data_IF_262327066280
#
_entry.id   IF_262327066280
#
_cell.length_a   1.000
_cell.length_b   1.000
_cell.length_c   1.000
_cell.angle_alpha   90.00
_cell.angle_beta   90.00
_cell.angle_gamma   90.00
#
_symmetry.space_group_name_H-M   'P 1'
#
loop_
_entity.id
_entity.type
_entity.pdbx_description
1 polymer ?
#
# COMPACT_ATOMS: atom_id res chain seq x y z
N UNK A 1 32.63 -14.51 35.92
CA UNK A 1 32.08 -14.37 35.08
C UNK A 1 32.11 -12.91 34.32
N UNK A 2 32.46 -12.65 32.91
CA UNK A 2 32.81 -11.35 32.78
C UNK A 2 31.14 -10.77 32.13
N UNK A 3 30.92 -10.03 32.03
CA UNK A 3 29.18 -9.69 31.57
C UNK A 3 29.74 -9.20 30.02
N UNK A 4 29.19 -9.41 29.49
CA UNK A 4 28.95 -9.31 27.74
C UNK A 4 28.34 -8.64 27.84
N UNK A 5 28.18 -7.18 28.64
CA UNK A 5 27.41 -6.17 27.52
C UNK A 5 27.58 -6.20 25.97
N UNK A 6 26.78 -6.21 25.44
CA UNK A 6 27.03 -5.82 23.98
C UNK A 6 26.70 -4.46 24.07
N UNK A 7 27.97 -3.77 23.78
CA UNK A 7 27.26 -2.44 23.54
C UNK A 7 26.84 -2.52 22.13
N UNK A 8 25.30 -2.81 22.01
CA UNK A 8 24.40 -2.46 20.72
C UNK A 8 24.62 -1.16 20.63
N UNK A 9 25.33 -0.94 19.29
CA UNK A 9 25.18 0.00 18.54
C UNK A 9 23.98 0.62 18.00
N UNK A 10 23.47 1.95 18.42
CA UNK A 10 22.35 2.21 18.29
C UNK A 10 22.36 2.35 17.14
N UNK A 11 21.33 2.18 15.77
CA UNK A 11 21.48 2.67 14.54
C UNK A 11 21.05 4.44 13.99
N UNK A 12 22.31 4.85 13.39
CA UNK A 12 22.43 5.79 12.90
C UNK A 12 22.63 5.70 11.36
N UNK A 13 22.71 7.30 11.19
CA UNK A 13 23.27 7.51 9.44
C UNK A 13 25.07 7.60 9.36
N UNK A 14 25.00 6.59 8.22
CA UNK A 14 26.49 6.58 8.03
C UNK A 14 26.84 7.53 6.99
N UNK A 15 26.47 8.72 6.97
CA UNK A 15 26.67 9.88 6.52
C UNK A 15 26.49 10.64 7.50
N UNK A 16 27.04 12.11 7.19
CA UNK A 16 26.61 13.49 7.52
C UNK A 16 25.21 13.96 6.80
N UNK A 17 24.48 14.57 8.06
CA UNK A 17 23.35 15.34 7.51
C UNK A 17 23.45 15.86 6.29
N UNK A 18 24.23 16.85 5.94
CA UNK A 18 24.71 17.49 4.47
C UNK A 18 24.81 16.64 3.84
N UNK A 19 25.55 15.44 3.36
CA UNK A 19 25.64 14.35 2.49
C UNK A 19 24.24 13.89 2.02
N UNK A 20 23.58 13.90 2.88
CA UNK A 20 22.39 13.08 2.96
C UNK A 20 20.91 14.04 2.12
N UNK A 21 21.33 15.56 2.16
CA UNK A 21 20.42 16.14 1.58
C UNK A 21 20.79 16.37 0.06
N UNK A 22 22.00 16.15 -0.15
CA UNK A 22 22.83 16.10 -1.42
C UNK A 22 22.41 14.40 -2.19
N UNK A 23 22.43 13.76 -1.40
CA UNK A 23 22.08 12.34 -2.14
C UNK A 23 20.34 11.97 -2.05
N UNK A 24 19.42 12.52 -1.31
CA UNK A 24 18.21 12.79 -1.87
C UNK A 24 17.74 14.04 -1.95
N UNK A 25 18.02 14.19 -3.45
CA UNK A 25 17.70 15.40 -4.29
C UNK A 25 16.34 16.05 -4.60
N UNK A 26 15.44 14.45 -4.18
CA UNK A 26 13.68 15.04 -4.75
C UNK A 26 13.63 15.56 -3.37
N UNK A 27 12.55 16.76 -3.13
CA UNK A 27 12.19 17.27 -2.39
C UNK A 27 10.60 16.91 -2.05
N UNK A 28 10.23 16.57 -1.17
CA UNK A 28 9.03 16.27 -1.03
C UNK A 28 8.35 17.02 0.79
N UNK A 29 7.62 17.63 0.60
CA UNK A 29 6.63 18.15 1.95
C UNK A 29 5.88 17.92 2.83
N UNK A 30 5.60 17.93 3.85
CA UNK A 30 4.20 17.25 4.40
C UNK A 30 3.35 18.34 4.91
N UNK A 31 2.36 17.67 3.60
CA UNK A 31 0.95 18.61 3.19
C UNK A 31 0.14 19.20 4.10
N UNK A 32 -0.08 17.68 5.26
CA UNK A 32 -0.82 17.55 5.87
C UNK A 32 -0.76 16.17 6.79
N UNK A 33 -1.35 16.37 8.20
CA UNK A 33 -0.78 15.39 8.74
C UNK A 33 -2.35 15.11 10.06
N UNK A 34 -2.83 14.11 10.14
CA UNK A 34 -4.44 13.95 11.06
C UNK A 34 -3.60 12.72 11.89
N UNK A 35 -4.23 12.46 13.17
CA UNK A 35 -4.37 11.68 13.60
C UNK A 35 -5.60 11.65 14.05
N UNK A 36 -5.80 9.97 13.50
CA UNK A 36 -6.93 9.14 13.46
C UNK A 36 -7.72 9.40 14.73
N UNK A 37 -7.18 8.98 15.96
CA UNK A 37 -7.84 8.69 17.13
C UNK A 37 -7.23 9.28 17.94
N UNK A 38 -7.90 9.73 19.73
CA UNK A 38 -7.15 11.03 20.61
C UNK A 38 -6.28 9.81 21.03
N UNK A 39 -6.32 8.61 21.00
CA UNK A 39 -5.19 7.83 21.91
C UNK A 39 -4.18 7.05 20.94
N UNK A 40 -3.31 6.52 21.13
CA UNK A 40 -2.25 5.95 20.10
C UNK A 40 -2.55 4.64 19.49
N UNK A 41 -3.33 4.52 18.79
CA UNK A 41 -3.82 3.46 18.03
C UNK A 41 -2.86 3.04 16.59
N UNK A 42 -2.80 1.97 16.25
CA UNK A 42 -2.00 1.83 15.34
C UNK A 42 -3.37 1.83 13.96
N UNK A 43 -2.49 2.33 13.01
CA UNK A 43 -3.17 2.05 11.20
C UNK A 43 -2.36 0.51 10.89
N UNK A 44 -3.57 -0.41 10.50
CA UNK A 44 -3.43 -1.49 9.91
C UNK A 44 -3.03 -1.70 8.87
N UNK A 45 -4.22 -1.06 7.82
CA UNK A 45 -3.66 -1.58 6.29
C UNK A 45 -4.72 0.20 6.35
N UNK A 46 -4.44 0.38 4.61
CA UNK A 46 -5.07 1.62 3.95
C UNK A 46 -5.73 1.21 2.80
N UNK A 47 -6.72 1.94 2.18
CA UNK A 47 -7.16 1.93 1.18
C UNK A 47 -7.36 3.37 0.60
N UNK A 48 -6.82 3.90 -0.76
CA UNK A 48 -7.00 5.64 -1.11
C UNK A 48 -7.87 5.46 -3.03
N UNK A 49 -8.55 5.86 -2.75
CA UNK A 49 -9.90 6.11 -3.38
C UNK A 49 -9.04 6.91 -5.04
N UNK A 50 -9.57 7.21 -6.01
CA UNK A 50 -8.95 8.41 -7.16
C UNK A 50 -9.56 9.28 -6.61
N UNK A 51 -10.45 9.78 -5.98
CA UNK A 51 -11.02 10.92 -5.31
C UNK A 51 -10.60 11.27 -4.19
N UNK A 52 -8.94 10.79 -4.06
CA UNK A 52 -8.11 10.91 -2.91
C UNK A 52 -9.20 10.46 -1.43
N UNK A 53 -9.90 9.55 -1.36
CA UNK A 53 -10.33 9.48 -0.01
C UNK A 53 -9.92 8.30 0.62
N UNK A 54 -9.68 8.33 1.83
CA UNK A 54 -8.41 7.85 2.70
C UNK A 54 -9.35 6.52 3.57
N UNK A 55 -9.45 5.57 3.31
CA UNK A 55 -10.04 4.48 4.16
C UNK A 55 -8.59 3.49 4.92
N UNK A 56 -8.70 3.88 6.23
CA UNK A 56 -7.47 3.18 7.12
C UNK A 56 -8.60 2.50 8.14
N UNK A 57 -7.94 1.18 8.63
CA UNK A 57 -8.26 0.18 9.66
C UNK A 57 -7.62 0.70 10.88
N UNK A 58 -8.22 0.14 11.81
CA UNK A 58 -7.80 0.19 13.25
C UNK A 58 -8.02 -1.19 14.10
N UNK A 59 -6.63 -0.91 15.39
CA UNK A 59 -6.44 -2.32 16.08
C UNK A 59 -7.87 -2.40 16.94
N UNK A 60 -8.74 -1.33 16.99
CA UNK A 60 -10.03 -1.62 17.39
C UNK A 60 -10.77 -2.19 16.76
N UNK A 61 -10.49 -2.57 15.44
CA UNK A 61 -11.68 -3.37 14.44
C UNK A 61 -12.30 -2.17 14.13
N UNK A 62 -12.03 -1.18 13.97
CA UNK A 62 -12.81 -0.16 13.07
C UNK A 62 -12.22 0.23 11.90
N UNK A 63 -12.82 0.90 11.23
CA UNK A 63 -12.81 1.90 10.06
C UNK A 63 -12.91 2.93 10.28
N UNK A 64 -11.65 4.38 9.80
CA UNK A 64 -12.03 5.51 9.64
C UNK A 64 -11.83 5.99 8.19
N UNK A 65 -12.90 6.76 7.79
CA UNK A 65 -12.61 7.38 6.09
C UNK A 65 -12.35 8.81 6.32
N UNK A 66 -10.98 9.39 5.59
CA UNK A 66 -10.76 10.70 5.32
C UNK A 66 -11.46 10.92 4.18
N UNK A 67 -11.54 12.31 3.40
CA UNK A 67 -11.17 12.72 2.18
C UNK A 67 -9.57 13.96 1.82
N UNK A 68 -9.06 13.93 1.62
CA UNK A 68 -8.26 15.19 1.20
C UNK A 68 -8.58 16.01 0.40
N UNK A 69 -8.98 17.22 1.00
CA UNK A 69 -9.28 18.58 0.07
C UNK A 69 -7.89 18.72 -0.03
N UNK A 70 -7.73 19.98 -0.75
CA UNK A 70 -6.61 21.07 -1.45
C UNK A 70 -5.33 21.17 -0.12
N UNK A 71 -5.54 21.16 1.20
CA UNK A 71 -4.75 21.19 1.65
C UNK A 71 -4.72 20.57 3.35
N UNK A 72 -5.99 19.73 3.24
CA UNK A 72 -6.27 19.16 4.46
C UNK A 72 -7.03 17.80 4.55
N UNK A 73 -6.54 17.17 5.20
CA UNK A 73 -7.70 15.76 5.66
C UNK A 73 -9.16 16.29 6.68
N UNK A 74 -10.16 15.96 6.27
CA UNK A 74 -11.60 15.81 6.67
C UNK A 74 -12.05 14.69 6.80
N UNK A 75 -12.77 14.29 8.14
CA UNK A 75 -13.44 13.37 8.44
C UNK A 75 -14.28 12.93 7.65
N UNK A 76 -14.82 11.89 7.26
CA UNK A 76 -16.32 11.85 6.56
C UNK A 76 -16.95 10.29 7.41
N UNK A 77 -16.09 9.81 7.96
CA UNK A 77 -16.69 8.60 8.11
C UNK A 77 -16.14 7.44 9.30
N UNK A 78 -17.08 6.62 10.51
CA UNK A 78 -16.82 5.98 11.18
C UNK A 78 -17.38 4.71 10.85
N UNK A 79 -16.96 3.50 10.55
CA UNK A 79 -17.45 2.48 10.31
C UNK A 79 -17.55 1.10 10.97
N UNK A 80 -17.79 0.87 11.66
CA UNK A 80 -17.94 -0.19 12.64
C UNK A 80 -19.12 -1.73 12.26
N UNK A 81 -18.29 -2.94 12.76
CA UNK A 81 -19.56 -4.26 12.29
C UNK A 81 -18.67 -5.14 12.36
N UNK A 82 -17.25 -5.23 12.12
CA UNK A 82 -16.25 -6.55 12.38
C UNK A 82 -16.20 -6.86 13.82
N UNK A 83 -15.89 -8.01 14.32
CA UNK A 83 -15.82 -8.75 15.40
C UNK A 83 -14.29 -8.60 15.61
N UNK A 84 -13.73 -9.33 14.67
CA UNK A 84 -11.98 -9.31 14.83
C UNK A 84 -11.41 -8.32 13.85
N UNK A 85 -9.93 -8.17 14.32
CA UNK A 85 -8.88 -7.83 13.03
C UNK A 85 -9.42 -7.57 11.45
N UNK A 86 -9.60 -6.22 11.40
CA UNK A 86 -10.02 -5.98 9.93
C UNK A 86 -8.05 -6.41 9.36
N UNK A 87 -8.53 -7.25 8.13
CA UNK A 87 -7.00 -7.52 7.50
C UNK A 87 -6.60 -6.86 6.24
N UNK A 88 -7.67 -6.48 5.28
CA UNK A 88 -7.75 -5.43 4.15
C UNK A 88 -8.98 -4.47 3.74
N UNK A 89 -8.43 -3.50 3.58
CA UNK A 89 -9.82 -2.72 3.27
C UNK A 89 -8.84 -2.13 1.18
N UNK A 90 -10.57 -2.22 0.54
CA UNK A 90 -10.20 -1.73 -0.51
C UNK A 90 -11.06 -0.51 -0.95
N UNK A 91 -11.61 0.42 -1.34
CA UNK A 91 -12.18 1.28 -2.44
C UNK A 91 -12.96 0.72 -3.64
N UNK A 92 -14.01 0.47 -3.79
CA UNK A 92 -14.39 -0.22 -5.47
C UNK A 92 -14.28 1.15 -6.60
N UNK A 93 -12.88 0.56 -7.36
CA UNK A 93 -12.31 1.39 -8.09
C UNK A 93 -13.31 2.18 -9.13
N UNK A 94 -14.37 2.13 -9.16
CA UNK A 94 -15.51 3.08 -10.01
C UNK A 94 -16.51 3.75 -9.41
N UNK A 95 -16.71 3.18 -8.47
CA UNK A 95 -17.43 3.94 -7.06
C UNK A 95 -17.10 4.29 -5.78
N UNK A 96 -16.61 5.65 -5.52
CA UNK A 96 -16.04 6.51 -4.73
C UNK A 96 -16.53 6.26 -3.38
N UNK A 97 -17.87 5.72 -3.56
CA UNK A 97 -18.67 6.01 -2.21
C UNK A 97 -18.56 4.47 -1.77
N UNK A 98 -18.42 3.53 -2.30
CA UNK A 98 -18.05 2.00 -1.72
C UNK A 98 -16.62 1.48 -1.38
N UNK A 99 -16.48 1.30 0.12
CA UNK A 99 -15.63 0.42 0.49
C UNK A 99 -15.61 -1.04 0.74
N UNK A 100 -15.25 -2.05 0.66
CA UNK A 100 -14.59 -2.96 1.22
C UNK A 100 -13.90 -3.29 1.97
N UNK A 101 -14.33 -4.51 3.14
CA UNK A 101 -13.30 -4.67 4.00
C UNK A 101 -13.20 -5.86 4.39
N UNK A 102 -12.05 -6.92 4.38
CA UNK A 102 -12.48 -8.16 5.12
C UNK A 102 -11.91 -8.38 6.69
N UNK A 103 -11.55 -9.42 7.23
CA UNK A 103 -11.14 -9.55 8.31
C UNK A 103 -11.21 -11.19 8.93
N UNK A 104 -10.49 -11.06 10.06
CA UNK A 104 -10.56 -12.45 10.95
C UNK A 104 -11.50 -13.05 11.30
N UNK A 105 -12.53 -12.51 11.29
CA UNK A 105 -14.15 -13.00 11.27
C UNK A 105 -14.73 -13.61 10.44
N UNK A 106 -14.23 -13.70 9.12
CA UNK A 106 -14.42 -14.92 8.08
C UNK A 106 -15.70 -13.84 7.34
N UNK A 107 -15.69 -12.48 7.87
CA UNK A 107 -16.68 -11.76 6.75
C UNK A 107 -16.30 -10.98 5.95
N UNK A 108 -16.48 -10.38 4.57
CA UNK A 108 -16.59 -9.50 3.67
C UNK A 108 -17.19 -8.50 4.37
N UNK A 109 -17.09 -7.03 4.12
CA UNK A 109 -18.13 -6.30 4.54
C UNK A 109 -18.12 -5.10 3.20
N UNK A 110 -19.34 -5.06 2.88
CA UNK A 110 -19.38 -3.66 1.78
C UNK A 110 -20.04 -2.75 2.77
N UNK A 111 -19.33 -1.21 2.84
CA UNK A 111 -20.19 -0.27 3.11
C UNK A 111 -20.10 1.11 2.03
N UNK A 112 -21.30 1.40 2.13
CA UNK A 112 -21.95 2.41 1.32
C UNK A 112 -21.58 4.20 2.40
N UNK A 113 -20.39 5.22 2.25
CA UNK A 113 -20.04 5.92 2.71
C UNK A 113 -21.23 7.13 2.88
N UNK A 114 -22.57 6.93 1.95
CA UNK A 114 -23.86 7.21 2.22
C UNK A 114 -24.77 7.36 3.20
N UNK A 115 -24.55 5.97 3.51
CA UNK A 115 -25.53 5.17 4.60
C UNK A 115 -25.28 5.69 6.00
N UNK A 116 -24.87 6.67 6.17
CA UNK A 116 -24.51 6.91 8.32
C UNK A 116 -23.18 5.82 8.51
N UNK A 117 -22.56 5.00 7.75
CA UNK A 117 -21.42 4.15 8.69
C UNK A 117 -22.27 2.75 8.64
N UNK A 118 -23.50 2.66 8.23
CA UNK A 118 -23.88 1.04 8.59
C UNK A 118 -23.30 0.34 7.30
N UNK A 119 -22.95 -0.77 7.68
CA UNK A 119 -22.55 -2.28 6.65
C UNK A 119 -23.80 -2.53 5.91
N UNK A 120 -23.89 -2.18 4.84
CA UNK A 120 -24.72 -2.54 3.31
C UNK A 120 -25.23 -4.11 3.22
N UNK A 121 -23.87 -4.61 3.13
CA UNK A 121 -23.79 -6.18 2.63
C UNK A 121 -22.75 -6.87 3.02
N UNK A 122 -23.00 -7.95 3.58
CA UNK A 122 -22.21 -9.19 4.55
C UNK A 122 -21.79 -9.91 2.67
N UNK A 123 -21.10 -11.13 3.12
CA UNK A 123 -20.61 -11.93 2.60
C UNK A 123 -19.68 -13.13 3.05
N UNK A 124 -20.03 -14.13 3.26
CA UNK A 124 -19.42 -15.18 3.74
C UNK A 124 -19.55 -16.45 3.64
N UNK A 125 -19.06 -17.63 3.68
CA UNK A 125 -19.29 -18.79 3.11
C UNK A 125 -20.48 -19.36 3.43
N UNK A 126 -21.50 -20.22 3.02
CA UNK A 126 -22.45 -21.11 3.96
C UNK A 126 -21.89 -21.50 4.91
N UNK A 127 -23.48 -21.06 5.63
CA UNK A 127 -23.51 -21.21 7.18
C UNK A 127 -22.97 -22.89 7.47
N UNK A 128 -22.81 -23.88 7.05
CA UNK A 128 -22.38 -25.08 6.94
C UNK A 128 -21.06 -25.08 7.50
N UNK A 129 -20.52 -24.48 6.53
CA UNK A 129 -18.74 -24.60 6.73
C UNK A 129 -18.04 -23.51 7.84
N UNK A 130 -16.92 -24.08 8.07
CA UNK A 130 -16.06 -23.38 9.86
C UNK A 130 -16.03 -22.45 8.33
N UNK A 131 -16.29 -21.63 9.83
CA UNK A 131 -15.58 -19.60 9.77
C UNK A 131 -14.42 -20.03 9.52
N UNK A 132 -13.52 -19.57 8.24
CA UNK A 132 -12.48 -19.25 7.29
C UNK A 132 -11.87 -17.64 8.06
N UNK A 133 -10.89 -17.40 8.79
CA UNK A 133 -10.76 -15.79 8.64
C UNK A 133 -9.41 -15.77 7.12
N UNK A 134 -10.27 -14.32 6.82
CA UNK A 134 -9.63 -14.28 5.65
C UNK A 134 -8.38 -12.87 5.85
N UNK A 135 -7.01 -12.81 5.29
CA UNK A 135 -6.04 -12.69 5.54
C UNK A 135 -5.70 -10.89 4.37
N UNK A 136 -6.24 -10.98 3.11
CA UNK A 136 -6.41 -10.48 2.29
C UNK A 136 -7.30 -9.87 1.58
N UNK A 137 -7.42 -9.31 0.59
CA UNK A 137 -8.45 -9.17 -0.35
C UNK A 137 -7.79 -7.97 -1.57
N UNK A 138 -8.61 -8.50 -2.98
CA UNK A 138 -8.55 -7.17 -3.59
C UNK A 138 -10.18 -7.25 -4.73
N UNK A 139 -9.87 -6.27 -5.26
CA UNK A 139 -11.33 -5.60 -6.51
C UNK A 139 -10.44 -5.52 -7.07
N UNK A 140 -11.05 -6.35 -8.90
CA UNK A 140 -10.88 -6.17 -9.96
C UNK A 140 -11.34 -4.66 -10.57
N UNK A 141 -10.53 -4.28 -11.55
CA UNK A 141 -10.88 -2.75 -11.93
C UNK A 141 -11.84 -2.25 -12.61
N UNK A 142 -12.80 -3.02 -12.80
CA UNK A 142 -14.46 -3.21 -13.24
C UNK A 142 -15.49 -3.13 -11.86
N UNK A 143 -14.40 -3.72 -11.01
CA UNK A 143 -15.38 -3.86 -9.68
C UNK A 143 -16.61 -4.57 -9.45
N UNK A 144 -16.57 -5.81 -10.16
CA UNK A 144 -17.62 -6.53 -10.60
C UNK A 144 -16.82 -8.28 -9.94
N UNK A 145 -15.58 -8.34 -9.72
CA UNK A 145 -15.64 -9.54 -9.01
C UNK A 145 -14.22 -8.56 -7.49
N UNK A 146 -14.28 -9.44 -6.72
CA UNK A 146 -13.01 -9.52 -5.72
C UNK A 146 -12.61 -10.82 -5.14
N UNK A 147 -11.62 -10.60 -4.68
CA UNK A 147 -10.74 -12.37 -3.96
C UNK A 147 -10.47 -11.44 -3.01
N UNK A 148 -10.83 -12.80 -1.69
CA UNK A 148 -9.91 -12.78 -1.03
C UNK A 148 -9.15 -14.08 -0.55
N UNK A 149 -8.16 -14.16 0.19
CA UNK A 149 -7.45 -14.93 0.42
C UNK A 149 -7.79 -15.49 2.13
N UNK A 150 -7.62 -16.77 2.37
CA UNK A 150 -7.93 -17.33 3.53
C UNK A 150 -6.41 -17.51 4.83
N UNK A 151 -6.50 -17.89 5.88
CA UNK A 151 -5.79 -18.92 6.88
C UNK A 151 -5.98 -20.22 6.40
N UNK A 152 -4.97 -20.61 6.63
CA UNK A 152 -5.08 -21.92 6.86
C UNK A 152 -6.02 -22.74 7.75
N UNK A 153 -6.96 -23.34 7.26
CA UNK A 153 -7.76 -23.77 8.40
C UNK A 153 -8.63 -25.43 7.76
N UNK A 154 -7.60 -26.61 8.54
CA UNK A 154 -7.81 -27.73 8.51
C UNK A 154 -6.89 -28.52 7.52
N UNK A 155 -5.77 -27.64 7.26
CA UNK A 155 -4.89 -28.35 5.88
C UNK A 155 -5.25 -27.67 4.35
N UNK A 156 -6.07 -26.57 4.45
CA UNK A 156 -6.50 -26.22 3.28
C UNK A 156 -6.10 -24.42 3.09
N UNK A 157 -5.75 -23.89 2.51
CA UNK A 157 -6.17 -22.76 2.46
C UNK A 157 -6.76 -22.07 1.14
N UNK A 158 -7.40 -21.18 1.09
CA UNK A 158 -8.65 -21.03 -0.05
C UNK A 158 -8.62 -19.41 -0.84
N UNK A 159 -8.43 -19.40 -1.99
CA UNK A 159 -8.32 -18.50 -2.86
C UNK A 159 -9.98 -18.20 -3.41
N UNK A 160 -10.77 -17.13 -2.77
CA UNK A 160 -12.29 -17.46 -2.47
C UNK A 160 -12.67 -15.78 -3.75
N UNK A 161 -13.55 -16.58 -4.64
CA UNK A 161 -14.32 -15.08 -5.88
C UNK A 161 -15.60 -15.22 -5.21
N UNK A 162 -15.61 -13.78 -5.50
CA UNK A 162 -16.89 -12.88 -4.92
C UNK A 162 -17.63 -12.09 -6.17
N UNK A 163 -18.70 -12.15 -6.25
CA UNK A 163 -19.26 -10.57 -7.10
C UNK A 163 -20.16 -9.80 -6.15
N UNK A 164 -19.94 -8.78 -6.10
CA UNK A 164 -20.39 -7.74 -5.29
C UNK A 164 -21.83 -7.48 -4.95
N UNK A 165 -22.51 -7.93 -5.98
CA UNK A 165 -23.58 -8.20 -6.16
C UNK A 165 -24.34 -9.42 -5.27
N UNK A 166 -23.53 -10.53 -5.39
CA UNK A 166 -24.30 -11.54 -4.45
C UNK A 166 -23.75 -11.95 -3.62
N UNK A 167 -24.45 -12.29 -2.07
CA UNK A 167 -23.47 -12.98 -1.07
C UNK A 167 -23.10 -14.53 -1.23
N UNK A 168 -23.28 -14.96 -1.74
CA UNK A 168 -22.37 -16.33 -2.16
C UNK A 168 -21.38 -16.51 -3.04
N UNK A 169 -20.23 -16.88 -2.96
CA UNK A 169 -18.94 -16.92 -3.11
C UNK A 169 -19.61 -17.72 -5.07
N UNK A 170 -18.56 -17.25 -6.02
CA UNK A 170 -18.12 -17.47 -7.29
C UNK A 170 -17.64 -19.05 -7.51
N UNK A 171 -16.97 -18.95 -6.67
CA UNK A 171 -15.54 -20.11 -6.67
C UNK A 171 -14.70 -20.12 -5.75
N UNK A 172 -13.57 -20.92 -5.47
CA UNK A 172 -12.29 -20.84 -4.96
C UNK A 172 -11.41 -21.82 -5.72
N UNK A 173 -10.29 -21.34 -5.30
CA UNK A 173 -9.37 -22.21 -5.51
C UNK A 173 -8.70 -22.72 -3.91
N UNK A 174 -7.90 -24.11 -4.22
CA UNK A 174 -7.76 -24.75 -2.56
C UNK A 174 -6.47 -25.68 -2.48
N UNK A 175 -6.02 -25.66 -4.24
CA UNK A 175 -4.56 -26.65 -4.21
C UNK A 175 -3.69 -25.83 -4.60
N UNK A 176 -3.84 -24.13 -4.37
CA UNK A 176 -2.58 -23.31 -4.93
C UNK A 176 -1.46 -23.26 -3.87
N UNK A 177 -1.76 -23.61 -2.62
CA UNK A 177 -1.23 -23.07 -1.23
C UNK A 177 -1.54 -23.63 -0.15
N UNK A 178 -0.01 -24.09 0.22
CA UNK A 178 0.02 -24.90 1.58
C UNK A 178 0.28 -24.42 3.11
N UNK A 179 -0.25 -23.00 2.94
CA UNK A 179 -0.17 -22.09 4.12
C UNK A 179 -1.11 -21.14 4.06
N UNK A 180 -1.37 -19.91 4.91
CA UNK A 180 -1.65 -18.38 5.09
C UNK A 180 -1.65 -18.09 3.82
N UNK A 181 -2.46 -17.47 2.89
CA UNK A 181 -2.48 -16.55 1.77
C UNK A 181 -2.52 -14.90 2.18
N UNK A 182 -1.50 -14.40 2.27
CA UNK A 182 -1.11 -13.02 2.73
C UNK A 182 -1.71 -12.15 1.93
N UNK A 183 -1.52 -12.31 0.77
CA UNK A 183 -1.76 -11.63 0.03
C UNK A 183 -2.25 -11.72 -1.64
N UNK A 184 -3.69 -11.02 -1.88
CA UNK A 184 -4.03 -11.55 -3.51
C UNK A 184 -4.09 -9.82 -4.28
N UNK A 185 -3.64 -10.27 -5.66
CA UNK A 185 -3.90 -8.79 -6.18
C UNK A 185 -4.16 -9.12 -7.83
N UNK A 186 -4.75 -8.43 -8.38
CA UNK A 186 -5.46 -8.29 -9.33
C UNK A 186 -4.55 -7.62 -10.58
N UNK A 187 -3.94 -8.11 -11.75
CA UNK A 187 -3.40 -7.44 -12.44
C UNK A 187 -3.96 -6.08 -13.12
N UNK A 188 -3.79 -4.71 -12.92
CA UNK A 188 -4.56 -3.56 -13.40
C UNK A 188 -4.63 -4.06 -15.33
N UNK A 189 -5.54 -2.86 -15.54
CA UNK A 189 -6.46 -3.13 -17.14
C UNK A 189 -7.01 -4.11 -17.59
N UNK A 190 -6.25 -5.42 -16.86
CA UNK A 190 -6.92 -6.60 -17.83
C UNK A 190 -7.79 -7.62 -16.93
N UNK A 191 -8.31 -7.01 -16.28
CA UNK A 191 -8.75 -7.96 -15.05
C UNK A 191 -9.48 -9.92 -15.30
N UNK A 192 -8.25 -10.26 -16.16
CA UNK A 192 -7.90 -11.88 -15.92
C UNK A 192 -7.34 -12.20 -15.74
N UNK A 193 -6.07 -11.83 -15.01
CA UNK A 193 -4.95 -11.84 -14.22
C UNK A 193 -4.82 -11.77 -12.11
N UNK A 194 -5.00 -13.20 -11.68
CA UNK A 194 -4.57 -12.51 -10.36
C UNK A 194 -3.53 -13.04 -10.29
N UNK A 195 -2.82 -12.33 -9.12
CA UNK A 195 -1.64 -13.26 -8.28
C UNK A 195 -1.73 -13.08 -6.89
N UNK A 196 -1.34 -14.18 -6.56
CA UNK A 196 -1.28 -14.78 -4.87
C UNK A 196 -0.40 -14.85 -3.99
N UNK A 197 0.44 -14.52 -3.21
CA UNK A 197 1.16 -14.84 -2.25
C UNK A 197 1.31 -15.43 -0.97
N UNK A 198 1.52 -15.85 -0.77
CA UNK A 198 1.50 -17.07 0.64
C UNK A 198 2.98 -17.23 1.32
N UNK A 199 2.42 -17.74 2.42
CA UNK A 199 3.92 -17.95 3.91
C UNK A 199 4.48 -18.68 3.46
N UNK A 200 4.24 -19.80 2.23
CA UNK A 200 4.24 -21.04 2.09
C UNK A 200 5.81 -20.56 1.09
N UNK A 201 6.04 -19.40 0.55
CA UNK A 201 7.42 -18.94 -0.19
C UNK A 201 6.71 -18.72 -1.32
N UNK A 202 5.78 -19.05 -1.87
CA UNK A 202 5.13 -19.23 -3.64
C UNK A 202 4.67 -17.59 -3.72
N UNK A 203 4.31 -17.55 -4.94
CA UNK A 203 3.46 -16.72 -5.70
C UNK A 203 3.17 -17.37 -6.74
N UNK A 204 1.80 -17.44 -7.01
CA UNK A 204 0.76 -18.10 -8.00
C UNK A 204 0.51 -16.89 -8.96
N UNK A 205 0.20 -17.21 -9.97
CA UNK A 205 -0.04 -16.26 -11.19
C UNK A 205 -1.34 -16.97 -11.79
N UNK A 206 -2.47 -16.87 -11.81
CA UNK A 206 -3.60 -17.00 -12.43
C UNK A 206 -4.31 -16.84 -13.39
N UNK A 207 -4.30 -17.55 -14.82
CA UNK A 207 -5.51 -16.40 -15.96
C UNK A 207 -7.22 -17.14 -15.57
N UNK A 208 -7.77 -16.01 -14.86
CA UNK A 208 -9.07 -16.13 -14.58
C UNK A 208 -9.81 -16.71 -15.98
N UNK A 209 -9.48 -16.65 -17.03
CA UNK A 209 -10.21 -17.43 -18.02
C UNK A 209 -10.22 -18.58 -18.70
N UNK A 210 -9.54 -19.32 -17.57
CA UNK A 210 -9.65 -20.54 -17.53
C UNK A 210 -10.93 -21.34 -16.17
N UNK A 211 -11.02 -22.45 -16.61
CA UNK A 211 -12.83 -22.60 -15.65
C UNK A 211 -12.04 -23.19 -14.26
N UNK A 212 -11.24 -24.32 -14.24
CA UNK A 212 -9.98 -25.02 -13.36
C UNK A 212 -8.69 -24.58 -12.95
N UNK A 213 -8.95 -24.52 -11.56
CA UNK A 213 -7.46 -24.02 -10.99
C UNK A 213 -6.32 -24.65 -11.37
N UNK A 214 -6.12 -25.84 -11.51
CA UNK A 214 -4.87 -26.58 -12.57
C UNK A 214 -4.21 -25.66 -13.75
N UNK A 215 -6.02 -25.29 -14.78
CA UNK A 215 -5.81 -25.02 -15.82
C UNK A 215 -5.46 -23.34 -15.92
N UNK A 216 -5.60 -22.33 -14.91
CA UNK A 216 -6.21 -21.56 -14.55
C UNK A 216 -4.63 -20.76 -13.83
N UNK A 217 -3.69 -21.78 -14.02
CA UNK A 217 -2.52 -21.62 -12.36
C UNK A 217 -1.20 -21.87 -13.98
N UNK A 218 -0.73 -20.26 -14.28
CA UNK A 218 -0.08 -20.06 -15.31
C UNK A 218 1.92 -20.22 -14.65
N UNK A 219 1.65 -19.89 -13.29
CA UNK A 219 3.07 -19.84 -12.94
C UNK A 219 2.84 -19.91 -11.50
N UNK A 220 4.13 -20.81 -10.68
CA UNK A 220 4.23 -20.85 -9.08
C UNK A 220 5.69 -20.80 -8.91
N UNK A 221 5.36 -19.39 -8.47
CA UNK A 221 7.19 -18.62 -8.64
C UNK A 221 7.23 -19.06 -7.06
N UNK A 222 8.89 -19.60 -6.92
CA UNK A 222 9.52 -19.62 -5.49
C UNK A 222 10.18 -18.72 -5.12
N UNK A 223 9.37 -17.68 -3.84
CA UNK A 223 10.65 -16.50 -3.35
C UNK A 223 11.31 -16.74 -2.47
N UNK A 224 11.99 -18.60 -1.86
CA UNK A 224 13.14 -18.41 -0.86
C UNK A 224 12.75 -18.41 0.58
N UNK A 225 11.30 -17.45 0.53
CA UNK A 225 10.82 -17.04 2.13
C UNK A 225 9.37 -16.43 1.84
N UNK A 226 9.17 -16.38 3.05
CA UNK A 226 7.39 -15.92 2.82
C UNK A 226 6.90 -14.87 2.43
N UNK A 227 6.18 -14.40 1.60
CA UNK A 227 5.75 -13.39 1.26
C UNK A 227 5.17 -12.44 2.12
N UNK A 228 5.14 -11.35 2.06
CA UNK A 228 4.49 -10.10 2.77
C UNK A 228 3.65 -9.40 1.96
N UNK A 229 4.54 -8.50 1.08
CA UNK A 229 3.44 -7.77 0.09
C UNK A 229 4.13 -8.23 -1.33
N UNK A 230 2.57 -8.28 -2.10
CA UNK A 230 2.95 -7.96 -3.97
C UNK A 230 2.25 -6.64 -3.68
N UNK A 231 2.98 -6.09 -5.39
CA UNK A 231 2.32 -5.06 -5.96
C UNK A 231 3.07 -5.02 -7.50
N UNK A 232 2.40 -4.85 -8.35
CA UNK A 232 2.16 -4.49 -9.74
C UNK A 232 2.89 -3.00 -9.54
N UNK A 233 4.26 -3.42 -10.38
CA UNK A 233 4.94 -2.19 -10.85
C UNK A 233 5.05 -1.74 -12.47
N UNK A 234 4.19 -2.67 -13.37
CA UNK A 234 3.79 -2.05 -14.44
C UNK A 234 2.78 -3.61 -15.01
N UNK A 235 2.86 -3.77 -15.88
CA UNK A 235 1.34 -4.76 -16.72
C UNK A 235 2.50 -6.11 -16.59
N UNK A 236 4.04 -6.15 -16.35
CA UNK A 236 4.76 -7.61 -16.89
C UNK A 236 5.33 -7.53 -15.54
N UNK A 237 5.53 -6.68 -14.60
CA UNK A 237 6.48 -6.66 -13.26
C UNK A 237 5.67 -7.03 -12.09
N UNK A 238 5.60 -7.64 -11.25
CA UNK A 238 5.30 -7.87 -10.26
C UNK A 238 6.58 -7.41 -9.16
N UNK A 239 6.28 -6.89 -8.14
CA UNK A 239 7.40 -6.34 -6.95
C UNK A 239 6.61 -7.55 -5.90
N UNK A 240 7.84 -8.06 -5.31
CA UNK A 240 7.53 -8.61 -3.82
C UNK A 240 8.29 -8.16 -2.74
N UNK A 241 8.05 -7.93 -1.43
CA UNK A 241 8.48 -7.63 -0.38
C UNK A 241 8.52 -9.21 0.66
N UNK A 242 9.56 -9.85 1.00
CA UNK A 242 9.52 -10.85 1.57
C UNK A 242 9.42 -10.52 3.30
N UNK A 243 9.10 -11.14 4.23
CA UNK A 243 9.22 -10.74 5.28
C UNK A 243 10.09 -10.63 6.33
N UNK A 244 11.31 -11.30 5.45
CA UNK A 244 12.74 -10.83 5.80
C UNK A 244 12.84 -9.37 5.65
N UNK A 245 12.31 -8.53 4.81
CA UNK A 245 12.29 -7.32 4.25
C UNK A 245 13.51 -7.17 3.16
N UNK A 246 13.48 -8.90 2.16
CA UNK A 246 13.97 -8.57 0.84
C UNK A 246 13.14 -8.49 -0.18
N UNK A 247 13.70 -7.59 -1.26
CA UNK A 247 13.03 -7.21 -2.72
C UNK A 247 13.36 -7.70 -3.51
N UNK A 248 12.00 -8.45 -4.09
CA UNK A 248 11.96 -9.38 -5.17
C UNK A 248 11.47 -8.39 -6.44
N UNK A 249 11.32 -8.59 -7.85
CA UNK A 249 10.79 -8.08 -8.93
C UNK A 249 10.76 -9.32 -9.63
N UNK A 250 9.88 -9.42 -10.55
CA UNK A 250 8.96 -11.10 -10.88
C UNK A 250 9.06 -10.90 -12.67
N UNK A 251 9.06 -11.06 -13.31
CA UNK A 251 8.27 -11.09 -15.07
C UNK A 251 7.04 -12.29 -15.22
N UNK A 252 5.87 -11.40 -14.98
CA UNK A 252 5.02 -12.30 -15.05
C UNK A 252 4.26 -13.12 -16.37
N UNK A 253 4.76 -12.79 -17.30
CA UNK A 253 4.77 -13.29 -18.69
C UNK A 253 5.48 -14.54 -18.75
N UNK A 254 6.89 -14.72 -18.29
CA UNK A 254 7.88 -15.42 -18.11
C UNK A 254 8.15 -16.24 -16.97
N UNK A 255 7.63 -16.02 -15.86
CA UNK A 255 7.73 -16.27 -14.61
C UNK A 255 9.51 -16.40 -13.68
N UNK A 256 10.74 -15.57 -14.32
CA UNK A 256 11.58 -15.12 -14.52
C UNK A 256 12.17 -14.30 -13.18
N UNK A 257 12.88 -14.29 -12.41
CA UNK A 257 13.21 -13.45 -11.26
C UNK A 257 13.89 -12.09 -12.04
N UNK A 258 13.55 -11.05 -12.17
CA UNK A 258 14.24 -9.74 -12.74
C UNK A 258 15.17 -9.62 -12.01
N UNK A 259 14.98 -9.19 -10.59
CA UNK A 259 15.63 -8.47 -9.95
C UNK A 259 15.98 -9.15 -8.20
N UNK A 260 17.06 -8.80 -7.21
CA UNK A 260 16.59 -9.37 -5.91
C UNK A 260 17.63 -8.63 -5.28
N UNK A 261 16.87 -7.52 -4.25
CA UNK A 261 17.71 -7.11 -3.06
C UNK A 261 17.45 -7.38 -1.75
N UNK A 262 18.73 -8.02 -1.09
CA UNK A 262 18.77 -7.98 0.39
C UNK A 262 18.53 -6.83 1.46
N UNK A 263 17.91 -6.92 2.27
CA UNK A 263 17.42 -6.12 3.75
C UNK A 263 18.91 -5.29 3.85
N UNK A 264 20.07 -5.76 3.74
CA UNK A 264 21.30 -5.09 3.71
C UNK A 264 21.76 -3.81 2.96
N UNK A 265 21.62 -4.76 1.56
CA UNK A 265 21.51 -3.32 0.06
C UNK A 265 20.45 -2.37 0.56
N UNK A 266 19.06 -2.59 0.78
CA UNK A 266 18.23 -1.46 0.99
C UNK A 266 18.75 -0.53 2.53
N UNK A 267 19.06 -0.92 3.43
CA UNK A 267 19.59 -0.39 4.35
C UNK A 267 20.68 0.58 4.14
N UNK A 268 21.97 -0.14 3.05
CA UNK A 268 22.93 1.13 3.19
C UNK A 268 22.38 1.86 1.97
N UNK A 269 21.44 1.45 1.06
CA UNK A 269 21.04 2.41 0.02
C UNK A 269 20.23 3.80 0.55
N UNK A 270 19.63 3.56 2.12
CA UNK A 270 18.75 4.58 2.69
C UNK A 270 19.77 4.77 4.00
N UNK A 271 21.15 4.56 3.78
CA UNK A 271 22.15 5.43 4.72
C UNK A 271 22.29 4.75 6.01
N UNK A 272 21.53 3.73 6.31
CA UNK A 272 21.35 3.22 7.56
C UNK A 272 22.28 2.51 8.09
N UNK A 273 22.99 2.28 9.57
CA UNK A 273 24.32 1.69 9.83
C UNK A 273 23.51 0.30 9.99
N UNK A 274 22.70 -0.09 10.59
CA UNK A 274 21.88 -1.17 11.07
C UNK A 274 20.94 -1.77 10.14
N UNK A 275 21.12 -2.91 9.39
CA UNK A 275 20.06 -3.49 8.52
C UNK A 275 18.81 -4.37 9.44
N UNK A 276 19.20 -4.76 10.54
CA UNK A 276 18.38 -5.39 11.21
C UNK A 276 17.48 -4.54 12.16
N UNK A 277 17.61 -3.11 12.01
CA UNK A 277 16.68 -2.32 12.62
C UNK A 277 15.90 -1.72 10.78
N UNK A 278 15.83 -1.94 9.93
CA UNK A 278 15.73 -1.37 8.31
C UNK A 278 14.35 -2.45 8.16
N UNK A 279 13.33 -1.44 7.88
CA UNK A 279 12.20 -2.22 7.40
C UNK A 279 11.76 -1.51 5.98
N UNK A 280 10.71 -2.10 5.28
CA UNK A 280 10.27 -1.89 3.77
C UNK A 280 9.13 -1.71 3.96
N UNK A 281 8.16 -0.61 3.89
CA UNK A 281 6.84 -0.38 3.57
C UNK A 281 6.01 -0.93 2.84
N UNK A 282 6.66 -0.70 0.87
CA UNK A 282 6.33 -1.25 -0.07
C UNK A 282 7.39 -0.71 -0.88
N UNK A 283 6.99 -1.76 -2.23
CA UNK A 283 7.21 -1.26 -3.69
C UNK A 283 6.39 -0.65 -4.38
N UNK A 284 6.48 0.21 -5.90
CA UNK A 284 5.28 1.01 -6.07
C UNK A 284 5.81 1.87 -7.25
N UNK A 285 5.11 1.90 -8.41
CA UNK A 285 5.04 2.42 -9.65
C UNK A 285 5.44 4.17 -9.33
N UNK A 286 7.16 4.52 -9.26
CA UNK A 286 7.27 6.26 -8.93
C UNK A 286 6.77 7.25 -10.17
N UNK A 287 7.35 8.62 -10.15
CA UNK A 287 6.68 9.33 -11.11
C UNK A 287 7.68 9.34 -12.12
N UNK A 288 8.93 9.51 -12.27
CA UNK A 288 10.12 9.03 -13.24
C UNK A 288 10.02 7.99 -14.09
N UNK A 289 8.74 7.22 -13.89
CA UNK A 289 9.30 5.55 -15.05
C UNK A 289 10.19 4.61 -14.35
N UNK A 290 10.78 5.34 -13.43
CA UNK A 290 11.16 3.74 -12.23
C UNK A 290 10.40 3.56 -11.47
N UNK A 291 10.78 1.79 -11.02
CA UNK A 291 10.18 1.56 -9.64
C UNK A 291 10.73 2.27 -8.09
N UNK A 292 9.63 2.81 -7.08
CA UNK A 292 10.30 3.61 -6.00
C UNK A 292 10.30 2.37 -4.61
N UNK A 293 11.12 2.48 -4.11
CA UNK A 293 11.16 1.56 -2.66
C UNK A 293 11.31 2.69 -1.62
N UNK A 294 9.78 2.22 -0.75
CA UNK A 294 9.86 3.23 0.21
C UNK A 294 10.21 2.35 1.57
N UNK A 295 10.96 2.82 2.25
CA UNK A 295 11.83 1.82 3.73
C UNK A 295 12.55 3.21 4.83
N UNK A 296 12.51 2.55 5.85
CA UNK A 296 12.52 3.46 7.30
C UNK A 296 13.39 2.62 8.12
N UNK A 297 13.62 3.02 9.20
CA UNK A 297 13.98 2.51 10.42
C UNK A 297 13.46 2.46 11.95
N UNK A 298 13.17 1.24 12.27
CA UNK A 298 13.51 1.12 13.65
C UNK A 298 14.43 2.00 14.45
N UNK A 299 14.98 2.29 14.17
CA UNK A 299 16.48 3.31 15.07
C UNK A 299 15.57 4.44 15.18
N UNK A 300 16.23 5.18 15.99
CA UNK A 300 15.70 6.95 16.40
C UNK A 300 14.53 7.00 16.20
N UNK A 301 13.32 6.29 17.39
CA UNK A 301 12.04 6.00 17.46
C UNK A 301 11.23 5.99 16.05
N UNK A 302 11.50 5.09 14.68
CA UNK A 302 10.73 5.37 13.74
C UNK A 302 10.30 6.21 12.75
N UNK A 303 11.70 7.92 13.10
CA UNK A 303 11.16 8.67 12.30
C UNK A 303 11.56 8.93 10.90
N UNK A 304 12.45 7.73 10.81
CA UNK A 304 13.50 7.83 9.15
C UNK A 304 12.53 7.25 8.36
N UNK A 305 12.19 7.76 7.38
CA UNK A 305 11.40 7.48 6.71
C UNK A 305 11.95 7.80 5.16
N UNK A 306 12.05 6.78 4.38
CA UNK A 306 13.18 7.36 2.60
C UNK A 306 13.07 6.53 1.75
N UNK A 307 12.80 6.94 0.50
CA UNK A 307 12.77 6.75 -0.72
C UNK A 307 13.76 6.49 -1.48
N UNK A 308 13.91 5.09 -2.58
CA UNK A 308 15.07 4.70 -3.53
C UNK A 308 14.49 4.22 -4.62
N UNK A 309 14.82 4.75 -5.97
CA UNK A 309 14.71 4.56 -6.98
C UNK A 309 15.55 3.32 -7.78
N UNK A 310 14.40 2.56 -8.01
CA UNK A 310 15.43 1.27 -8.89
C UNK A 310 15.17 1.56 -10.50
N UNK A 311 16.65 2.29 -10.60
CA UNK A 311 17.48 2.37 -12.02
C UNK A 311 18.41 1.47 -12.51
N UNK A 312 18.30 1.31 -13.85
CA UNK A 312 19.31 0.06 -14.13
C UNK A 312 19.62 -0.93 -13.41
N UNK A 313 19.15 -1.83 -12.11
CA UNK A 313 19.61 -2.57 -11.63
C UNK A 313 19.95 -2.50 -10.15
N UNK A 314 19.99 -0.75 -9.79
CA UNK A 314 20.34 -0.50 -9.07
C UNK A 314 19.86 0.15 -8.09
N UNK A 315 19.47 0.23 -6.68
CA UNK A 315 19.54 1.23 -5.87
C UNK A 315 19.46 2.64 -5.56
N UNK A 316 19.12 3.74 -5.73
CA UNK A 316 19.89 4.94 -5.77
C UNK A 316 18.82 5.19 -4.59
N UNK A 317 19.25 6.18 -3.56
CA UNK A 317 18.53 7.30 -2.98
C UNK A 317 17.78 7.95 -3.67
N UNK A 318 16.19 8.81 -3.75
CA UNK A 318 15.45 9.77 -4.28
C UNK A 318 15.24 10.54 -3.21
N UNK A 319 14.16 10.04 -2.00
CA UNK A 319 13.86 11.03 -1.33
C UNK A 319 13.66 10.96 0.32
N UNK A 320 14.33 12.43 1.54
CA UNK A 320 14.16 11.83 2.93
C UNK A 320 12.97 12.59 3.01
N UNK A 321 11.92 11.76 3.74
CA UNK A 321 10.67 12.03 4.59
C UNK A 321 10.70 13.15 5.39
N UNK A 322 11.59 14.37 5.97
CA UNK A 322 12.20 14.77 6.85
C UNK A 322 10.48 15.25 7.56
N UNK A 323 11.12 15.28 8.99
CA UNK A 323 9.46 15.00 9.93
C UNK A 323 8.57 14.01 9.82
N UNK A 324 8.66 12.87 9.38
CA UNK A 324 8.23 11.55 9.70
C UNK A 324 8.42 11.58 11.02
N UNK A 325 7.07 10.99 12.10
CA UNK A 325 7.28 10.67 13.51
C UNK A 325 6.90 9.40 13.76
N UNK A 326 6.57 8.34 12.60
CA UNK A 326 6.31 7.19 12.95
C UNK A 326 6.46 5.93 12.12
N UNK A 327 6.71 5.24 12.90
CA UNK A 327 6.81 3.50 11.80
C UNK A 327 5.33 3.38 10.68
N UNK A 328 6.31 3.46 9.48
CA UNK A 328 5.19 3.51 8.81
C UNK A 328 4.99 2.11 8.48
N UNK A 329 3.98 2.10 7.97
CA UNK A 329 3.24 0.40 8.03
C UNK A 329 2.12 -0.03 6.57
N UNK A 330 2.22 0.84 6.24
CA UNK A 330 1.06 1.41 4.62
C UNK A 330 1.58 2.50 4.14
N UNK A 331 1.69 2.37 2.65
CA UNK A 331 1.72 3.62 2.11
C UNK A 331 0.69 3.56 0.68
N UNK A 332 0.37 4.77 -0.19
CA UNK A 332 0.08 4.55 -1.02
C UNK A 332 0.13 6.18 -1.99
N UNK A 333 1.01 5.88 -3.17
CA UNK A 333 1.39 6.90 -4.06
C UNK A 333 0.26 6.68 -5.32
N UNK A 334 -0.27 8.25 -4.73
CA UNK A 334 -1.00 8.48 -6.31
C UNK A 334 -0.16 9.20 -7.25
N UNK A 335 0.44 7.95 -8.28
CA UNK A 335 1.19 9.04 -9.47
C UNK A 335 0.05 10.28 -10.05
N UNK A 336 -0.95 10.56 -10.23
CA UNK A 336 -2.09 11.86 -10.76
C UNK A 336 -1.59 12.89 -10.18
N UNK A 337 -1.88 12.98 -8.64
CA UNK A 337 -1.50 14.39 -8.17
C UNK A 337 0.01 14.02 -7.53
N UNK A 338 0.96 13.11 -7.44
CA UNK A 338 2.55 13.57 -7.11
C UNK A 338 2.50 13.59 -5.77
N UNK A 339 1.46 12.59 -5.15
CA UNK A 339 1.41 12.61 -3.51
C UNK A 339 1.60 11.31 -2.78
N UNK A 340 2.37 11.04 -1.71
CA UNK A 340 2.61 10.31 -1.20
C UNK A 340 1.37 10.06 0.09
N UNK A 341 0.93 9.39 0.51
CA UNK A 341 0.06 8.84 1.43
C UNK A 341 0.60 7.87 2.47
N UNK A 342 0.78 8.01 3.50
CA UNK A 342 1.20 7.01 5.02
C UNK A 342 0.68 7.02 5.83
N UNK A 343 0.32 6.36 6.61
CA UNK A 343 0.59 6.03 7.89
C UNK A 343 1.06 4.39 8.65
N UNK A 344 0.60 4.65 9.58
CA UNK A 344 1.36 4.08 10.89
C UNK A 344 1.48 3.44 11.76
N UNK A 345 2.34 3.59 12.75
CA UNK A 345 1.97 2.98 14.14
C UNK A 345 1.48 4.11 15.35
N UNK A 346 1.96 5.18 14.91
CA UNK A 346 1.25 5.92 15.87
C UNK A 346 0.19 7.37 16.02
N UNK A 347 -0.62 5.92 14.86
CA UNK A 347 -2.03 6.19 14.29
C UNK A 347 -1.88 7.64 13.40
N UNK A 348 -1.43 8.27 12.88
CA UNK A 348 -1.01 9.40 11.69
C UNK A 348 -1.03 8.95 10.07
N UNK A 349 -2.23 9.56 9.71
CA UNK A 349 -1.78 9.83 8.19
C UNK A 349 -1.61 11.00 7.70
N UNK A 350 -0.59 10.76 7.44
CA UNK A 350 1.01 12.23 6.64
C UNK A 350 0.67 11.70 4.98
N UNK A 351 0.25 13.31 4.61
CA UNK A 351 0.42 13.17 3.24
C UNK A 351 1.82 14.21 3.15
N UNK A 352 2.14 14.05 2.41
CA UNK A 352 3.20 14.26 1.23
C UNK A 352 3.30 14.64 -0.09
N UNK A 353 3.61 15.83 -0.56
CA UNK A 353 3.28 16.69 -1.82
C UNK A 353 5.17 17.17 -2.44
N UNK A 354 5.19 16.76 -3.48
CA UNK A 354 6.72 17.10 -3.89
C UNK A 354 6.65 18.64 -4.05
N UNK A 355 7.83 19.02 -3.36
CA UNK A 355 8.46 20.58 -3.88
C UNK A 355 8.47 21.11 -4.93
N UNK A 356 7.44 21.46 -5.96
CA UNK A 356 7.86 22.48 -7.08
C UNK A 356 9.07 22.94 -7.21
N UNK A 357 10.47 23.20 -7.49
CA UNK A 357 11.36 24.06 -8.04
C UNK A 357 10.75 25.55 -8.33
N UNK A 358 9.98 26.36 -7.30
CA UNK A 358 10.34 27.79 -8.04
C UNK A 358 11.34 28.34 -9.01
N UNK A 359 11.09 27.76 -10.08
CA UNK A 359 12.19 28.38 -11.08
C UNK A 359 11.47 29.99 -10.62
N UNK A 360 12.09 30.80 -11.02
CA UNK A 360 12.56 32.34 -10.33
C UNK A 360 11.38 32.77 -11.82
N UNK A 361 9.84 33.09 -12.40
CA UNK A 361 9.28 33.73 -12.81
C UNK A 361 9.87 35.30 -12.37
N UNK A 362 10.71 35.43 -12.39
CA UNK A 362 11.41 37.19 -12.22
C UNK A 362 11.61 37.67 -13.59
N UNK A 363 11.32 37.59 -14.82
CA UNK A 363 11.14 38.27 -15.76
C UNK A 363 9.34 38.84 -16.39
N UNK A 364 9.63 40.10 -16.62
CA UNK A 364 8.14 40.87 -17.66
C UNK A 364 7.20 40.08 -17.24
N UNK A 365 6.25 40.91 -16.24
CA UNK A 365 5.86 42.74 -16.75
C UNK A 365 5.79 43.61 -15.67
N UNK A 366 6.55 44.40 -15.94
CA UNK A 366 6.37 45.87 -15.78
C UNK A 366 6.61 47.25 -16.77
N UNK A 367 6.17 46.96 -17.26
CA UNK A 367 6.04 48.30 -17.83
C UNK A 367 4.31 49.11 -17.67
N UNK A 368 4.09 49.87 -16.99
CA UNK A 368 3.49 50.91 -16.65
C UNK A 368 2.21 52.04 -17.65
N UNK A 369 0.91 51.60 -17.20
CA UNK A 369 0.28 52.80 -17.21
C UNK A 369 0.03 53.38 -18.92
N UNK A 370 -1.83 53.43 -18.64
CA UNK A 370 -2.38 54.50 -18.34
C UNK A 370 -4.07 53.65 -18.61
N UNK A 371 -4.93 54.15 -17.30
CA UNK A 371 -5.92 54.32 -17.23
C UNK A 371 -6.87 55.10 -18.18
N UNK A 372 -7.29 55.26 -19.08
CA UNK A 372 -8.25 55.49 -19.88
C UNK A 372 -9.81 55.47 -19.39
N UNK A 373 -10.38 56.07 -18.70
CA UNK A 373 -11.81 56.00 -18.42
C UNK A 373 -12.49 56.84 -19.51
N UNK A 374 -13.64 56.21 -20.17
CA UNK A 374 -14.45 56.79 -21.16
C UNK A 374 -15.89 56.27 -20.34
N UNK A 375 -16.87 56.57 -19.81
CA UNK A 375 -17.85 56.71 -19.48
C UNK A 375 -18.89 55.87 -20.77
N UNK A 376 -20.01 55.19 -20.27
CA UNK A 376 -21.94 55.20 -20.92
C UNK A 376 -21.53 55.18 -22.48
N UNK A 377 -22.17 54.90 -22.73
CA UNK A 377 -23.87 54.04 -22.48
C UNK A 377 -24.72 53.04 -24.32
N UNK A 378 -25.66 52.78 -24.41
CA UNK A 378 -25.82 51.39 -24.64
C UNK A 378 -26.44 51.05 -25.97
N UNK A 379 -26.56 49.71 -26.83
CA UNK A 379 -27.51 48.94 -27.14
C UNK A 379 -27.51 47.20 -26.61
#
# INVERSE_FOLDING_TARGET
MTDIIENLELDRDIIPSEEIEEQFSKKYHLLTETSVTLKTTYVDTMSVSRALKIGVSLQDNTLEVYELNSSSLQHVSRLQGHDKKITEISFHPKQESLLFSTGLDGYIKLWDLRMNGECVQEFKEDADSPIRPYECMDVSDKGNVFCTGSQLVKDESYIVFWDPRTTKPLGAYWESHTEDIIQVKFKPNTNTVLTSGATDGLINIFNLLEHEEDSALLYSLNVGNSVEKLTWLNDDQLGCVTQSDDLQIWNTATGDMIKEYSRDKVARSIKRSRDDDCYVVNMFPGPDNNNWVLAGSHGGNGNTLRSLSIADKRLSPSTDFVNNKQIVRCCHFDTHNNLLITAGESGLISVWSEEQSRERDVAHVHKNDKLHAHRHRPY
#
